data_IF_686055055758
#
_entry.id   IF_686055055758
#
_cell.length_a   1.000
_cell.length_b   1.000
_cell.length_c   1.000
_cell.angle_alpha   90.00
_cell.angle_beta   90.00
_cell.angle_gamma   90.00
#
_symmetry.space_group_name_H-M   'P 1'
#
loop_
_entity.id
_entity.type
_entity.pdbx_description
1 polymer ?
#
# COMPACT_ATOMS: atom_id res chain seq x y z
N UNK A 1 20.63 3.95 5.10
CA UNK A 1 19.03 3.48 4.49
C UNK A 1 18.26 4.11 4.16
N UNK A 2 18.31 4.84 2.59
CA UNK A 2 17.14 6.01 2.48
C UNK A 2 16.10 6.05 2.35
N UNK A 3 15.48 6.50 2.09
CA UNK A 3 13.42 6.45 2.22
C UNK A 3 13.42 5.58 1.22
N UNK A 4 13.54 5.66 0.03
CA UNK A 4 13.79 4.58 -1.08
C UNK A 4 13.59 3.47 -0.63
N UNK A 5 14.95 3.11 -0.38
CA UNK A 5 15.03 1.56 0.63
C UNK A 5 14.05 1.19 1.41
N UNK A 6 13.62 1.72 2.18
CA UNK A 6 12.67 1.41 3.35
C UNK A 6 11.65 1.60 3.08
N UNK A 7 11.12 1.90 1.87
CA UNK A 7 9.67 2.18 1.35
C UNK A 7 9.44 0.50 0.27
N UNK A 8 10.69 0.23 -0.41
CA UNK A 8 10.95 -1.10 -0.93
C UNK A 8 10.54 -1.90 -0.24
N UNK A 9 11.35 -2.20 1.14
CA UNK A 9 11.14 -2.98 1.83
C UNK A 9 10.17 -3.39 2.38
N UNK A 10 9.00 -2.00 2.77
CA UNK A 10 8.05 -2.29 3.48
C UNK A 10 6.35 -2.82 2.08
N UNK A 11 7.29 -2.79 0.75
CA UNK A 11 6.77 -2.96 -0.58
C UNK A 11 6.78 -5.03 -0.64
N UNK A 12 7.77 -5.11 -0.04
CA UNK A 12 8.22 -6.66 -0.37
C UNK A 12 7.52 -7.35 1.14
N UNK A 13 7.19 -6.67 2.41
CA UNK A 13 6.33 -6.99 3.31
C UNK A 13 4.66 -7.07 2.86
N UNK A 14 4.71 -6.42 2.36
CA UNK A 14 2.77 -6.15 1.42
C UNK A 14 2.51 -7.02 0.85
N UNK A 15 3.44 -7.57 -0.10
CA UNK A 15 3.34 -8.63 -1.24
C UNK A 15 2.97 -10.28 -0.32
N UNK A 16 3.78 -9.84 0.63
CA UNK A 16 4.26 -11.21 0.96
C UNK A 16 2.85 -11.87 2.02
N UNK A 17 2.01 -10.43 2.61
CA UNK A 17 0.87 -10.45 3.22
C UNK A 17 -0.16 -10.85 2.33
N UNK A 18 0.32 -10.34 1.29
CA UNK A 18 -1.31 -10.43 0.46
C UNK A 18 -1.11 -11.78 0.38
N UNK A 19 -0.10 -12.58 -0.32
CA UNK A 19 -0.04 -13.79 -0.70
C UNK A 19 -0.45 -14.60 -0.02
N UNK A 20 -0.33 -14.11 1.61
CA UNK A 20 -0.62 -15.39 2.69
C UNK A 20 -1.93 -15.08 3.00
N UNK A 21 -2.43 -14.25 2.34
CA UNK A 21 -4.08 -13.82 2.17
C UNK A 21 -4.89 -14.29 1.25
N UNK A 22 -4.20 -14.67 0.33
CA UNK A 22 -4.82 -15.01 -1.13
C UNK A 22 -4.43 -16.67 -0.96
N UNK A 23 -3.82 -17.14 -0.05
CA UNK A 23 -3.43 -18.93 -0.37
C UNK A 23 -4.22 -19.83 -0.16
N UNK A 24 -4.55 -20.12 -0.70
CA UNK A 24 -6.16 -21.39 -0.42
C UNK A 24 -5.64 -22.47 0.71
N UNK A 25 -4.22 -22.30 1.21
CA UNK A 25 -3.75 -23.10 1.95
C UNK A 25 -3.75 -22.32 3.66
N UNK A 26 -4.04 -21.16 3.53
CA UNK A 26 -4.26 -20.17 4.54
C UNK A 26 -5.91 -20.72 5.33
N UNK A 27 -5.26 -20.53 7.04
CA UNK A 27 -6.55 -21.15 7.45
C UNK A 27 -7.42 -19.77 8.15
N UNK A 28 -8.08 -19.61 8.10
CA UNK A 28 -9.18 -18.37 8.49
C UNK A 28 -8.53 -17.49 9.76
N UNK A 29 -8.06 -18.53 10.50
CA UNK A 29 -7.36 -18.02 11.44
C UNK A 29 -5.43 -17.10 11.13
N UNK A 30 -5.01 -17.70 9.85
CA UNK A 30 -4.24 -17.38 9.58
C UNK A 30 -4.68 -16.04 8.50
N UNK A 31 -5.61 -15.63 7.36
CA UNK A 31 -5.79 -15.00 6.89
C UNK A 31 -6.27 -13.61 7.91
N UNK A 32 -6.71 -13.77 9.14
CA UNK A 32 -7.32 -13.06 9.82
C UNK A 32 -5.92 -12.44 10.43
N UNK A 33 -4.64 -13.09 10.83
CA UNK A 33 -3.52 -12.59 11.51
C UNK A 33 -3.08 -11.83 9.73
N UNK A 34 -3.18 -12.22 9.02
CA UNK A 34 -2.40 -12.01 7.93
C UNK A 34 -2.86 -10.08 7.24
N UNK A 35 -4.31 -10.04 7.83
CA UNK A 35 -4.65 -8.88 7.11
C UNK A 35 -4.98 -7.99 8.43
N UNK A 36 -4.50 -8.14 9.37
CA UNK A 36 -3.98 -7.53 10.79
C UNK A 36 -2.99 -6.67 10.02
N UNK A 37 -1.93 -7.75 10.33
CA UNK A 37 -0.54 -6.84 9.66
C UNK A 37 -0.65 -6.19 8.75
N UNK A 38 -1.36 -6.60 7.51
CA UNK A 38 -1.14 -5.71 6.36
C UNK A 38 -1.99 -4.19 6.86
N UNK A 39 -3.30 -4.24 7.68
CA UNK A 39 -3.78 -3.00 7.84
C UNK A 39 -2.62 -2.29 8.44
N UNK A 40 -1.70 -2.77 9.51
CA UNK A 40 -0.86 -1.73 10.04
C UNK A 40 0.37 -1.10 8.95
N UNK A 41 0.19 -2.02 8.59
CA UNK A 41 1.65 -1.93 7.43
C UNK A 41 1.60 -1.05 6.52
N UNK A 42 0.16 -1.10 5.95
CA UNK A 42 -0.54 -0.12 4.83
C UNK A 42 -0.72 1.21 5.88
N UNK A 43 -1.08 1.23 6.49
CA UNK A 43 -1.41 2.45 7.62
C UNK A 43 0.09 3.72 7.46
N UNK A 44 1.25 2.95 8.35
CA UNK A 44 2.66 2.91 8.47
C UNK A 44 3.15 3.72 6.95
N UNK A 45 2.83 2.79 6.27
CA UNK A 45 3.75 3.14 5.13
C UNK A 45 3.19 4.27 4.21
N UNK A 46 1.51 4.15 4.69
CA UNK A 46 0.96 5.51 3.52
C UNK A 46 1.32 6.68 4.34
N UNK A 47 1.29 6.70 5.94
CA UNK A 47 2.09 8.09 6.82
C UNK A 47 3.09 8.49 6.20
N UNK A 48 4.12 7.69 6.00
CA UNK A 48 5.49 7.77 5.68
C UNK A 48 5.79 8.68 4.46
N UNK A 49 5.01 8.05 3.35
CA UNK A 49 4.74 8.67 2.20
C UNK A 49 4.01 9.49 1.91
N UNK A 50 3.04 9.95 2.78
CA UNK A 50 2.31 11.43 2.27
C UNK A 50 3.12 12.32 3.08
N UNK A 51 3.79 12.42 4.31
CA UNK A 51 4.54 12.96 5.11
C UNK A 51 6.65 13.13 3.93
N UNK A 52 6.71 11.82 3.63
CA UNK A 52 8.41 12.36 3.26
C UNK A 52 8.34 12.53 1.73
N UNK A 53 7.37 12.30 1.22
CA UNK A 53 7.82 12.12 -0.21
C UNK A 53 6.26 12.77 -1.18
N UNK A 54 4.92 12.40 -0.93
CA UNK A 54 3.78 13.34 -1.71
C UNK A 54 3.89 14.69 -0.99
N UNK A 55 3.77 14.87 0.26
CA UNK A 55 3.84 16.27 0.59
C UNK A 55 5.11 17.17 -0.38
N UNK A 56 6.16 16.91 -0.43
CA UNK A 56 7.46 17.94 -0.98
C UNK A 56 6.79 18.01 -2.12
N UNK A 57 6.76 16.89 -2.68
CA UNK A 57 5.96 16.83 -4.39
C UNK A 57 4.89 17.82 -5.02
N UNK A 58 4.06 18.18 -4.13
CA UNK A 58 2.62 18.36 -4.32
C UNK A 58 3.45 19.98 -4.23
N UNK A 59 4.59 20.50 -3.81
CA UNK A 59 4.92 22.08 -3.91
C UNK A 59 5.66 21.71 -5.50
N UNK A 60 5.96 20.90 -6.21
CA UNK A 60 6.47 20.91 -7.60
C UNK A 60 5.82 20.20 -8.62
N UNK A 61 5.55 21.21 -9.67
CA UNK A 61 4.69 21.00 -10.70
C UNK A 61 4.96 19.61 -11.35
N UNK A 62 6.09 19.04 -11.61
CA UNK A 62 6.11 17.61 -12.38
C UNK A 62 5.86 16.65 -11.45
N UNK A 63 5.60 16.50 -9.87
CA UNK A 63 5.13 15.67 -8.85
C UNK A 63 3.75 15.54 -8.84
N UNK A 64 2.96 17.00 -8.71
CA UNK A 64 1.53 16.89 -8.34
C UNK A 64 0.37 16.23 -9.02
N UNK A 65 0.47 15.83 -10.63
CA UNK A 65 -0.58 14.40 -10.62
C UNK A 65 -0.08 13.63 -10.51
N UNK A 66 1.06 13.10 -10.08
CA UNK A 66 1.64 11.58 -9.46
C UNK A 66 1.26 11.44 -8.35
N UNK A 67 1.66 12.20 -7.45
CA UNK A 67 0.73 12.76 -5.85
C UNK A 67 -0.66 12.74 -5.82
N UNK A 68 -1.45 13.36 -6.33
CA UNK A 68 -3.04 13.15 -6.77
C UNK A 68 -3.14 11.86 -6.78
N UNK A 69 -2.57 11.01 -7.69
CA UNK A 69 -2.80 9.89 -8.01
C UNK A 69 -2.85 8.75 -7.18
N UNK A 70 -1.64 8.43 -6.90
CA UNK A 70 -1.46 8.22 -5.25
C UNK A 70 -1.76 8.81 -3.69
N UNK A 71 -2.44 9.43 -3.45
CA UNK A 71 -2.78 9.50 -2.74
C UNK A 71 -4.56 9.33 -2.47
N UNK A 72 -5.03 9.42 -4.07
CA UNK A 72 -6.48 8.89 -4.11
C UNK A 72 -7.05 7.27 -3.81
N UNK A 73 -4.86 6.61 -4.80
CA UNK A 73 -5.28 5.16 -3.92
C UNK A 73 -5.23 4.49 -2.65
N UNK A 74 -4.11 5.72 -1.97
CA UNK A 74 -4.51 5.07 -0.69
C UNK A 74 -5.48 5.75 0.12
N UNK A 75 -6.38 6.29 -0.52
CA UNK A 75 -7.82 6.26 -0.11
C UNK A 75 -8.24 4.92 -0.12
N UNK A 76 -8.74 4.65 -1.31
CA UNK A 76 -9.26 3.24 -1.92
C UNK A 76 -8.95 2.19 -1.18
N UNK A 77 -7.73 2.44 -1.00
CA UNK A 77 -7.26 0.83 -0.23
C UNK A 77 -7.76 1.18 1.36
N UNK A 78 -7.58 2.27 2.06
CA UNK A 78 -7.88 2.60 3.48
C UNK A 78 -9.57 1.82 3.40
N UNK A 79 -10.71 2.45 2.42
CA UNK A 79 -11.89 2.00 2.67
C UNK A 79 -12.10 0.50 2.30
N UNK A 80 -11.58 -0.12 1.61
CA UNK A 80 -11.63 -1.31 1.24
C UNK A 80 -11.01 -2.35 2.86
N UNK A 81 -9.83 -1.37 3.47
CA UNK A 81 -9.31 -2.20 4.91
C UNK A 81 -10.52 -1.46 5.93
N UNK A 82 -11.50 -0.70 5.57
CA UNK A 82 -12.26 -0.48 6.61
C UNK A 82 -13.47 -1.64 6.61
N UNK A 83 -13.89 -1.58 5.75
CA UNK A 83 -14.72 -3.17 4.83
C UNK A 83 -14.22 -3.97 5.57
N UNK A 84 -12.96 -4.19 5.61
CA UNK A 84 -13.41 -5.49 5.97
C UNK A 84 -12.24 -5.63 7.59
N UNK A 85 -12.90 -4.75 8.45
CA UNK A 85 -12.54 -4.64 9.66
C UNK A 85 -13.64 -4.81 10.31
N UNK A 86 -14.22 -6.47 10.08
CA UNK A 86 -15.55 -6.03 10.50
C UNK A 86 -15.14 -7.70 11.57
N UNK A 87 -16.25 -7.94 12.37
CA UNK A 87 -16.45 -8.95 13.63
C UNK A 87 -15.86 -10.60 12.08
N UNK A 88 -17.23 -10.88 11.74
CA UNK A 88 -16.94 -11.69 10.91
C UNK A 88 -16.25 -11.90 9.61
N UNK A 89 -14.70 -12.64 9.90
CA UNK A 89 -14.11 -12.88 8.70
C UNK A 89 -13.88 -13.85 8.46
N UNK A 90 -13.74 -14.21 6.87
CA UNK A 90 -14.10 -15.33 6.39
C UNK A 90 -15.15 -16.13 5.64
N UNK A 91 -15.93 -15.36 5.55
CA UNK A 91 -17.13 -15.28 4.46
C UNK A 91 -17.02 -15.45 2.99
N UNK A 92 -17.73 -15.74 2.34
CA UNK A 92 -17.59 -15.17 0.71
C UNK A 92 -17.23 -14.17 0.45
N UNK A 93 -18.27 -12.97 1.02
CA UNK A 93 -17.89 -11.07 1.09
C UNK A 93 -16.58 -11.29 1.23
N UNK A 94 -16.57 -11.52 2.57
CA UNK A 94 -14.63 -10.96 2.97
C UNK A 94 -13.73 -11.35 2.13
N UNK A 95 -13.48 -12.87 1.22
CA UNK A 95 -12.94 -12.99 0.96
C UNK A 95 -12.71 -12.94 -0.88
N UNK A 96 -14.15 -11.85 -1.70
CA UNK A 96 -13.93 -11.33 -2.35
C UNK A 96 -13.70 -10.11 -2.11
N UNK A 97 -13.68 -9.31 -0.59
CA UNK A 97 -13.07 -7.90 -0.64
C UNK A 97 -11.56 -7.84 -0.43
N UNK A 98 -11.42 -9.55 -0.19
CA UNK A 98 -9.50 -9.21 0.37
C UNK A 98 -8.49 -9.46 -1.21
N UNK A 99 -9.85 -10.21 -1.91
CA UNK A 99 -8.85 -10.43 -3.19
C UNK A 99 -8.72 -8.85 -3.85
N UNK A 100 -9.72 -7.98 -4.38
CA UNK A 100 -9.65 -6.48 -4.05
C UNK A 100 -8.93 -5.97 -3.65
N UNK A 101 -8.37 -5.88 -2.03
CA UNK A 101 -7.31 -5.41 -1.55
C UNK A 101 -6.73 -5.58 -2.10
N UNK A 102 -6.22 -7.04 -2.54
CA UNK A 102 -4.52 -7.50 -2.85
C UNK A 102 -4.20 -7.03 -4.16
N UNK A 103 -5.51 -7.12 -4.73
CA UNK A 103 -5.41 -6.69 -6.59
C UNK A 103 -4.86 -5.15 -6.63
N UNK A 104 -5.57 -3.77 -5.66
CA UNK A 104 -5.14 -2.58 -5.69
C UNK A 104 -4.16 -2.66 -5.13
N UNK A 105 -3.72 -2.93 -3.80
CA UNK A 105 -2.00 -2.75 -3.22
C UNK A 105 -1.22 -3.57 -3.91
N UNK A 106 -1.30 -4.39 -5.08
CA UNK A 106 -0.11 -4.58 -6.22
C UNK A 106 0.19 -3.79 -7.19
N UNK A 107 -1.07 -3.26 -7.63
CA UNK A 107 -1.29 -2.46 -8.94
C UNK A 107 -0.50 -1.37 -8.29
N UNK A 108 -1.16 -0.85 -7.04
CA UNK A 108 -0.41 0.68 -6.46
C UNK A 108 0.93 0.43 -6.51
N UNK A 109 1.61 -0.63 -6.05
CA UNK A 109 3.18 -0.85 -5.71
C UNK A 109 3.91 -0.90 -6.73
N UNK A 110 3.01 -1.77 -7.77
CA UNK A 110 3.50 -1.69 -9.22
C UNK A 110 3.92 -0.81 -9.74
N UNK A 111 3.06 0.06 -9.99
CA UNK A 111 2.93 1.41 -10.31
C UNK A 111 3.77 2.51 -9.70
N UNK A 112 3.76 2.86 -8.24
CA UNK A 112 4.79 3.63 -7.82
C UNK A 112 6.52 3.34 -8.02
N UNK A 113 6.88 1.63 -7.74
CA UNK A 113 8.00 1.52 -8.26
C UNK A 113 8.45 1.85 -9.72
N UNK A 114 6.97 1.82 -10.93
CA UNK A 114 7.76 2.05 -12.48
C UNK A 114 7.73 3.35 -12.54
N UNK A 115 6.67 4.36 -12.16
CA UNK A 115 6.58 5.65 -12.53
C UNK A 115 6.93 6.83 -11.22
N UNK A 116 6.34 6.74 -10.02
CA UNK A 116 6.62 7.59 -9.32
C UNK A 116 7.96 7.82 -8.40
N UNK A 117 8.59 6.67 -8.42
CA UNK A 117 10.00 6.43 -7.84
C UNK A 117 10.94 7.33 -8.77
N UNK A 118 10.64 7.03 -9.76
CA UNK A 118 11.61 7.44 -10.78
C UNK A 118 11.59 9.05 -10.96
N UNK A 119 10.34 9.73 -10.91
CA UNK A 119 10.08 11.12 -11.03
C UNK A 119 10.59 11.39 -9.63
N UNK A 120 9.98 10.78 -7.91
CA UNK A 120 10.80 11.33 -6.93
C UNK A 120 11.91 11.07 -6.86
N UNK A 121 12.81 10.31 -7.24
CA UNK A 121 14.71 10.71 -7.37
C UNK A 121 15.18 11.73 -8.14
N UNK A 122 14.09 12.22 -9.86
CA UNK A 122 14.79 13.32 -10.01
C UNK A 122 14.55 14.86 -9.44
N UNK A 123 13.45 14.56 -8.36
CA UNK A 123 13.10 15.62 -8.27
C UNK A 123 13.16 16.07 -6.47
N UNK A 124 13.36 14.80 -5.64
CA UNK A 124 13.77 15.10 -4.57
C UNK A 124 15.48 14.49 -4.21
N UNK A 125 15.83 14.05 -5.06
CA UNK A 125 17.54 13.79 -4.54
C UNK A 125 18.30 13.70 -3.51
N UNK A 126 19.39 14.11 -3.20
CA UNK A 126 19.87 13.67 -2.12
C UNK A 126 19.11 14.64 -0.45
N UNK A 127 18.63 15.43 -1.18
CA UNK A 127 18.44 16.09 0.53
C UNK A 127 16.87 15.21 1.23
N UNK A 128 16.53 13.65 0.46
CA UNK A 128 16.03 12.98 1.07
C UNK A 128 16.56 11.55 1.67
#
# INVERSE_FOLDING_TARGET
MNLFELLRQSHAVQRRLCSRLMSARSSQRQRTAAFLLLKVELQAHAAAEERHLYAPLLMKDAGLNSSRHALAEHHEIDELCEALSVPDKGGDEWLQTVAKLCERVRHHLKEEERKFFKVAGRELTDRQ
#
